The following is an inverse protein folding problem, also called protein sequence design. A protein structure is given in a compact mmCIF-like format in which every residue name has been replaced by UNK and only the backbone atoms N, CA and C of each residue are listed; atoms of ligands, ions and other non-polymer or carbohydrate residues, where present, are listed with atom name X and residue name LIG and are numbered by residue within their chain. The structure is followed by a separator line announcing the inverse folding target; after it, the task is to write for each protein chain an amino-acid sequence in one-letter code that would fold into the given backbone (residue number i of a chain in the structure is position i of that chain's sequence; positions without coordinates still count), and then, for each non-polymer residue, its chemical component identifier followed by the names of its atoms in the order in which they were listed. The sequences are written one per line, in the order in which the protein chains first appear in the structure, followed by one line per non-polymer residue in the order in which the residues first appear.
data_IF_241345660293
#
_entry.id   IF_241345660293
#
_cell.length_a   1.000
_cell.length_b   1.000
_cell.length_c   1.000
_cell.angle_alpha   90.00
_cell.angle_beta   90.00
_cell.angle_gamma   90.00
#
_symmetry.space_group_name_H-M   'P 1'
#
loop_
_entity.id
_entity.type
_entity.pdbx_description
1 polymer ?
#
# COMPACT_ATOMS: atom_id res chain seq x y z
N UNK A 1 14.78 11.92 -18.14
CA UNK A 1 13.00 11.79 -18.05
C UNK A 1 13.02 9.89 -17.18
N UNK A 2 12.86 10.00 -16.33
CA UNK A 2 12.46 8.37 -16.14
C UNK A 2 11.05 7.69 -16.50
N UNK A 3 11.58 6.70 -17.20
CA UNK A 3 10.83 5.62 -17.91
C UNK A 3 10.24 4.93 -16.90
N UNK A 4 8.62 4.89 -16.64
CA UNK A 4 8.21 3.92 -16.02
C UNK A 4 7.66 3.06 -16.94
N UNK A 5 7.21 1.60 -17.12
CA UNK A 5 7.04 0.22 -17.46
C UNK A 5 5.21 0.29 -16.17
N UNK A 6 4.23 0.59 -16.78
CA UNK A 6 2.73 0.47 -15.79
C UNK A 6 3.00 -1.34 -15.62
N UNK A 7 2.62 -1.63 -14.70
CA UNK A 7 1.54 -2.93 -14.40
C UNK A 7 0.84 -2.78 -13.03
N UNK A 8 -0.06 -3.64 -13.40
CA UNK A 8 -1.49 -4.03 -12.57
C UNK A 8 -1.06 -4.69 -12.05
N UNK A 9 -0.99 -4.82 -10.63
CA UNK A 9 -0.50 -6.13 -9.12
C UNK A 9 -1.65 -6.28 -8.41
N UNK A 10 -2.14 -7.53 -8.68
CA UNK A 10 -3.32 -8.39 -7.62
C UNK A 10 -2.59 -8.41 -6.39
N UNK A 11 -3.24 -7.29 -5.20
CA UNK A 11 -3.28 -7.71 -4.08
C UNK A 11 -3.93 -8.41 -3.17
N UNK A 12 -4.74 -8.96 -3.72
CA UNK A 12 -5.90 -9.71 -2.80
C UNK A 12 -5.07 -10.78 -2.03
N UNK A 13 -5.16 -11.29 -0.95
CA UNK A 13 -4.74 -11.58 0.57
C UNK A 13 -2.72 -11.26 0.41
N UNK A 14 -2.41 -10.19 -0.44
CA UNK A 14 -1.16 -10.43 -0.33
C UNK A 14 -0.38 -9.76 0.53
N UNK A 15 0.46 -9.67 1.31
CA UNK A 15 1.23 -9.43 2.22
C UNK A 15 1.48 -7.50 2.11
N UNK A 16 1.30 -6.50 2.83
CA UNK A 16 1.62 -5.44 2.14
C UNK A 16 2.36 -4.56 3.91
N UNK A 17 3.14 -3.98 3.74
CA UNK A 17 3.37 -3.65 4.98
C UNK A 17 3.50 -1.64 4.52
N UNK A 18 3.17 -1.19 5.35
CA UNK A 18 3.09 0.34 5.48
C UNK A 18 4.00 0.61 6.67
N UNK A 19 4.89 1.74 6.70
CA UNK A 19 5.78 1.87 7.48
C UNK A 19 5.19 3.78 8.22
N UNK A 20 4.61 4.09 9.38
CA UNK A 20 4.43 5.35 9.34
C UNK A 20 3.23 5.19 9.63
N UNK A 21 2.74 6.26 10.92
CA UNK A 21 0.49 6.76 11.27
C UNK A 21 0.46 7.72 10.62
N UNK A 22 1.35 8.58 10.13
CA UNK A 22 0.46 9.97 9.58
C UNK A 22 0.02 9.75 8.65
N UNK A 23 -1.20 11.25 8.66
CA UNK A 23 -1.98 11.26 6.98
C UNK A 23 -1.57 10.73 5.80
N UNK A 24 -0.25 10.88 5.50
CA UNK A 24 0.22 9.62 4.03
C UNK A 24 -0.08 8.07 4.35
N UNK A 25 0.32 7.84 5.47
CA UNK A 25 0.46 6.30 5.48
C UNK A 25 -1.32 6.10 5.83
N UNK A 26 -1.94 6.85 6.40
CA UNK A 26 -3.42 7.03 5.79
C UNK A 26 -4.29 6.60 4.85
N UNK A 27 -3.63 7.63 3.98
CA UNK A 27 -4.21 8.02 2.44
C UNK A 27 -3.52 6.76 1.79
N UNK A 28 -2.64 6.27 2.06
CA UNK A 28 -1.74 4.69 1.43
C UNK A 28 -2.53 3.60 1.67
N UNK A 29 -2.83 3.33 3.10
CA UNK A 29 -3.85 2.31 3.27
C UNK A 29 -5.02 2.35 2.80
N UNK A 30 -5.84 3.25 2.51
CA UNK A 30 -7.37 3.58 1.56
C UNK A 30 -7.16 2.66 0.25
N UNK A 31 -6.45 3.10 -0.30
CA UNK A 31 -6.34 2.53 -1.76
C UNK A 31 -5.58 0.61 -1.68
N UNK A 32 -4.76 0.78 -0.73
CA UNK A 32 -4.47 -1.07 -0.44
C UNK A 32 -5.48 -1.86 -0.11
N UNK A 33 -6.50 -0.98 1.30
CA UNK A 33 -7.78 -1.85 1.74
C UNK A 33 -8.94 -1.99 0.56
N UNK A 34 -9.22 -0.95 -0.18
CA UNK A 34 -9.82 -1.62 -1.37
C UNK A 34 -9.15 -2.83 -2.26
N UNK A 35 -7.99 -2.72 -2.55
CA UNK A 35 -7.30 -3.58 -3.28
C UNK A 35 -7.35 -4.84 -2.01
N UNK A 36 -7.68 -4.88 -1.33
CA UNK A 36 -8.28 -5.86 -0.12
C UNK A 36 -6.68 -6.75 0.32
N UNK A 37 -5.49 -5.95 0.27
CA UNK A 37 -4.09 -6.30 0.95
C UNK A 37 -4.31 -6.83 1.91
N UNK A 38 -3.68 -7.95 2.29
CA UNK A 38 -3.11 -8.32 3.60
C UNK A 38 -2.04 -7.09 4.61
N UNK A 39 -2.84 -5.78 5.14
CA UNK A 39 -1.83 -4.89 5.59
C UNK A 39 -1.64 -5.26 6.72
N UNK A 40 -0.14 -4.34 6.71
CA UNK A 40 0.71 -4.49 8.19
C UNK A 40 0.96 -3.13 8.50
N UNK A 41 0.78 -2.38 9.46
CA UNK A 41 1.02 -1.09 9.77
C UNK A 41 1.97 -0.65 11.06
N UNK A 42 3.35 -0.44 10.56
CA UNK A 42 4.50 0.04 11.88
C UNK A 42 4.42 1.10 12.20
N UNK A 43 4.16 1.31 13.31
CA UNK A 43 4.75 2.88 13.71
C UNK A 43 5.48 2.59 15.76
N UNK A 44 6.19 3.52 15.81
CA UNK A 44 6.68 3.26 17.69
C UNK A 44 5.44 3.36 18.23
#
# INVERSE_FOLDING_TARGET
MKNFYPIMVDLYGRCVVVIGGGKVAERKVKGLQEARANITVIVP
#
